data_IF_332783937735
#
_entry.id   IF_332783937735
#
_cell.length_a   1.000
_cell.length_b   1.000
_cell.length_c   1.000
_cell.angle_alpha   90.00
_cell.angle_beta   90.00
_cell.angle_gamma   90.00
#
_symmetry.space_group_name_H-M   'P 1'
#
loop_
_entity.id
_entity.type
_entity.pdbx_description
1 polymer ?
#
# COMPACT_ATOMS: atom_id res chain seq x y z
N UNK A 1 2.05 -3.54 -3.03
CA UNK A 1 1.29 -2.53 -2.45
C UNK A 1 -0.28 -2.94 -2.95
N UNK A 2 -1.09 -2.22 -1.96
CA UNK A 2 -2.15 -2.35 -1.57
C UNK A 2 -2.62 -1.36 -0.64
N UNK A 3 -4.12 -1.17 -0.89
CA UNK A 3 -5.05 -0.17 0.41
C UNK A 3 -6.35 -1.22 1.43
N UNK A 4 -5.96 -1.70 2.18
CA UNK A 4 -6.65 -1.91 3.61
C UNK A 4 -8.17 -1.22 3.80
N UNK A 5 -8.72 -1.53 3.54
CA UNK A 5 -10.22 -0.50 4.01
C UNK A 5 -10.76 -1.22 5.31
N UNK A 6 -10.07 -1.88 5.95
CA UNK A 6 -10.90 -2.68 6.43
C UNK A 6 -10.19 -2.13 8.93
N UNK A 7 -8.69 -1.40 8.40
CA UNK A 7 -8.72 -1.05 9.56
C UNK A 7 -8.46 0.66 9.51
N UNK A 8 -9.99 0.75 9.75
CA UNK A 8 -10.76 2.43 9.69
C UNK A 8 -10.18 2.66 11.50
N UNK A 9 -10.20 3.71 11.58
CA UNK A 9 -10.08 4.67 12.43
C UNK A 9 -11.30 5.91 12.73
N UNK A 10 -12.24 5.99 14.55
CA UNK A 10 -13.20 6.43 14.52
C UNK A 10 -12.72 8.16 14.88
N UNK A 11 -13.36 9.16 13.80
CA UNK A 11 -13.27 10.59 14.38
C UNK A 11 -13.74 10.89 16.08
N UNK A 12 -14.82 10.17 16.97
CA UNK A 12 -14.84 10.14 18.03
C UNK A 12 -14.27 9.17 18.98
N UNK A 13 -13.03 8.90 18.44
CA UNK A 13 -12.35 8.15 19.38
C UNK A 13 -11.11 8.60 19.85
N UNK A 14 -10.27 8.11 21.19
CA UNK A 14 -9.62 8.64 21.81
C UNK A 14 -9.04 10.01 22.24
N UNK A 15 -10.07 10.87 22.13
CA UNK A 15 -10.40 12.35 22.33
C UNK A 15 -10.45 12.28 23.96
N UNK A 16 -9.47 11.77 24.95
CA UNK A 16 -9.33 11.48 26.15
C UNK A 16 -8.24 12.16 26.78
N UNK A 17 -8.35 12.84 27.90
CA UNK A 17 -7.08 13.47 27.97
C UNK A 17 -5.90 12.70 29.13
N UNK A 18 -4.86 13.37 28.38
CA UNK A 18 -3.57 12.56 28.23
C UNK A 18 -3.05 11.12 27.25
N UNK A 19 -3.47 12.01 25.85
CA UNK A 19 -2.70 11.66 24.76
C UNK A 19 -1.16 11.28 24.80
N UNK A 20 -0.64 9.86 24.64
CA UNK A 20 0.69 9.96 25.20
C UNK A 20 1.21 10.36 23.23
N UNK A 21 2.57 10.88 23.56
CA UNK A 21 2.89 10.92 22.15
C UNK A 21 3.50 9.38 21.43
N UNK A 22 3.40 9.25 19.79
CA UNK A 22 3.65 8.09 19.57
C UNK A 22 4.90 7.15 19.66
N UNK A 23 5.16 6.18 19.98
CA UNK A 23 6.79 5.38 20.88
C UNK A 23 7.36 5.33 19.82
N UNK A 24 6.61 4.71 18.51
CA UNK A 24 7.31 4.23 17.42
C UNK A 24 7.36 5.20 16.47
N UNK A 25 7.23 6.42 16.67
CA UNK A 25 6.96 7.40 15.50
C UNK A 25 6.72 7.09 14.45
N UNK A 26 7.55 7.17 13.41
CA UNK A 26 7.60 6.83 12.05
C UNK A 26 8.29 5.84 11.22
N UNK A 27 8.82 4.73 12.37
CA UNK A 27 9.16 3.66 11.85
C UNK A 27 8.34 3.02 10.42
N UNK A 28 6.80 2.83 10.49
CA UNK A 28 6.44 1.96 9.54
C UNK A 28 5.35 3.31 8.62
N UNK A 29 4.75 3.64 9.63
CA UNK A 29 3.74 4.67 9.75
C UNK A 29 4.16 5.82 8.85
N UNK A 30 4.18 6.70 8.22
CA UNK A 30 4.54 8.23 7.48
C UNK A 30 4.04 9.32 8.31
N UNK A 31 4.68 10.17 8.75
CA UNK A 31 3.82 11.45 9.30
C UNK A 31 2.34 12.14 8.31
N UNK A 32 1.47 12.30 8.93
CA UNK A 32 0.37 12.30 8.29
C UNK A 32 0.04 13.68 7.88
N UNK A 33 0.95 15.18 8.45
CA UNK A 33 0.62 15.87 7.55
C UNK A 33 1.72 16.07 6.29
N UNK A 34 3.07 15.08 6.23
CA UNK A 34 3.81 15.25 5.08
C UNK A 34 2.46 14.70 4.09
N UNK A 35 1.61 13.32 4.23
CA UNK A 35 0.78 12.93 3.30
C UNK A 35 -0.13 13.89 3.14
N UNK A 36 -0.43 14.58 3.75
CA UNK A 36 -1.61 15.34 3.09
C UNK A 36 -1.01 16.36 2.11
N UNK A 37 0.24 16.96 3.02
CA UNK A 37 0.45 17.96 2.04
C UNK A 37 1.17 17.37 0.74
N UNK A 38 1.50 16.15 0.86
CA UNK A 38 1.85 15.63 -0.83
C UNK A 38 0.65 15.37 -1.11
N UNK A 39 -0.84 14.86 -0.94
CA UNK A 39 -1.81 14.58 -1.46
C UNK A 39 -2.77 15.52 -2.16
N UNK A 40 -2.08 17.26 -1.35
CA UNK A 40 -3.12 18.36 -1.66
C UNK A 40 -2.52 19.19 -3.12
N UNK A 41 -1.04 18.82 -3.72
CA UNK A 41 -0.74 19.18 -4.40
C UNK A 41 -0.45 18.32 -5.48
N UNK A 42 -1.20 16.81 -5.46
CA UNK A 42 -0.56 15.81 -6.26
C UNK A 42 -1.71 15.90 -7.09
N UNK A 43 -1.51 16.41 -8.53
CA UNK A 43 -2.33 16.15 -9.55
C UNK A 43 -3.86 16.19 -9.50
N UNK A 44 -4.46 17.24 -8.90
CA UNK A 44 -5.92 17.04 -8.94
C UNK A 44 -6.65 16.89 -10.74
N UNK A 45 -6.50 15.31 -11.31
CA UNK A 45 -6.92 14.95 -12.19
C UNK A 45 -7.95 14.32 -12.18
N UNK A 46 -8.82 15.42 -12.11
CA UNK A 46 -10.54 14.66 -12.08
C UNK A 46 -10.56 14.05 -13.84
N UNK A 47 -11.12 12.35 -13.33
CA UNK A 47 -11.21 11.31 -14.19
C UNK A 47 -10.34 11.26 -15.49
N UNK A 48 -8.94 10.32 -14.33
CA UNK A 48 -8.69 9.36 -15.40
C UNK A 48 -9.90 8.51 -15.50
N UNK A 49 -10.14 8.67 -16.54
CA UNK A 49 -11.18 7.73 -17.53
C UNK A 49 -10.27 6.03 -17.08
N UNK A 50 -10.41 5.46 -16.20
CA UNK A 50 -10.45 4.10 -16.32
C UNK A 50 -10.53 3.48 -17.29
N UNK A 51 -9.58 3.62 -18.19
CA UNK A 51 -10.09 2.45 -19.11
C UNK A 51 -10.57 0.88 -18.57
N UNK A 52 -11.44 0.93 -18.56
CA UNK A 52 -11.76 -0.55 -17.67
C UNK A 52 -11.26 -1.77 -18.89
N UNK A 53 -9.92 -2.16 -17.98
CA UNK A 53 -8.91 -2.97 -17.96
C UNK A 53 -9.28 -4.52 -17.18
N UNK A 54 -9.42 -3.95 -15.91
CA UNK A 54 -9.80 -4.57 -15.09
C UNK A 54 -11.31 -4.86 -14.66
N UNK A 55 -11.64 -5.97 -14.42
CA UNK A 55 -12.90 -6.23 -14.12
C UNK A 55 -13.59 -6.34 -12.36
N UNK A 56 -12.35 -6.37 -11.49
CA UNK A 56 -12.40 -6.14 -10.12
C UNK A 56 -12.96 -4.62 -9.95
N UNK A 57 -13.28 -4.43 -8.59
CA UNK A 57 -13.61 -3.06 -7.83
C UNK A 57 -12.90 -2.42 -7.46
N UNK A 58 -11.45 -2.68 -7.43
CA UNK A 58 -10.26 -1.79 -6.91
C UNK A 58 -10.14 -1.01 -7.50
N UNK A 59 -10.07 0.22 -6.98
CA UNK A 59 -10.02 1.52 -7.47
C UNK A 59 -11.69 2.45 -8.21
N UNK A 60 -12.50 1.93 -7.67
CA UNK A 60 -13.66 2.39 -8.01
C UNK A 60 -14.10 3.45 -7.61
N UNK A 61 -13.87 4.53 -8.12
CA UNK A 61 -14.18 6.37 -7.46
C UNK A 61 -15.68 6.36 -6.77
N UNK A 62 -16.80 5.13 -6.82
CA UNK A 62 -17.70 4.65 -6.15
C UNK A 62 -17.47 4.28 -4.65
N UNK A 63 -16.48 4.24 -4.17
CA UNK A 63 -16.37 4.33 -3.16
C UNK A 63 -16.05 5.33 -2.21
N UNK A 64 -15.79 6.50 -3.21
CA UNK A 64 -15.10 7.76 -2.46
C UNK A 64 -16.54 8.21 -1.49
N UNK A 65 -17.77 7.78 -2.29
CA UNK A 65 -18.55 8.30 -1.76
C UNK A 65 -19.67 7.89 -0.76
N UNK A 66 -18.78 6.81 0.07
CA UNK A 66 -20.00 6.06 1.20
C UNK A 66 -19.50 7.57 2.07
N UNK A 67 -20.31 7.97 2.47
CA UNK A 67 -20.28 9.14 4.11
C UNK A 67 -19.60 8.60 4.88
N UNK A 68 -18.37 8.91 4.77
CA UNK A 68 -17.45 9.02 6.23
C UNK A 68 -17.37 9.78 7.45
N UNK A 69 -18.16 10.56 7.61
CA UNK A 69 -18.63 11.79 8.03
C UNK A 69 -18.21 11.18 9.73
N UNK A 70 -18.00 9.54 10.06
CA UNK A 70 -17.39 9.15 11.57
C UNK A 70 -15.94 9.03 11.80
N UNK A 71 -15.67 8.73 10.02
CA UNK A 71 -14.47 8.32 10.41
C UNK A 71 -13.11 9.27 9.86
N UNK A 72 -11.88 9.72 10.58
CA UNK A 72 -10.78 10.71 10.33
C UNK A 72 -9.91 9.26 8.66
N UNK A 73 -9.56 8.21 9.67
CA UNK A 73 -8.95 7.43 8.47
C UNK A 73 -10.13 6.03 8.51
N UNK A 74 -9.97 6.28 6.65
CA UNK A 74 -11.21 5.40 6.02
C UNK A 74 -10.25 4.03 5.92
N UNK A 75 -8.84 3.73 6.13
CA UNK A 75 -8.01 2.65 5.59
C UNK A 75 -6.60 3.10 6.20
N UNK A 76 -5.72 1.85 5.93
CA UNK A 76 -4.44 1.45 5.75
C UNK A 76 -3.70 1.33 4.17
N UNK A 77 -3.21 2.72 3.43
CA UNK A 77 -2.23 1.94 2.19
C UNK A 77 -0.75 1.29 2.53
N UNK A 78 -0.59 0.35 2.01
CA UNK A 78 0.78 -0.42 2.69
C UNK A 78 1.23 -0.91 1.34
N UNK A 79 2.83 -0.87 1.80
CA UNK A 79 3.92 -1.85 0.89
C UNK A 79 4.79 -2.49 1.98
N UNK A 80 5.18 -3.50 1.03
CA UNK A 80 6.16 -4.68 1.68
C UNK A 80 6.87 -5.15 0.55
N UNK A 81 8.32 -5.57 0.61
CA UNK A 81 9.25 -6.01 -0.03
C UNK A 81 8.82 -7.64 -0.64
N UNK A 82 9.28 -8.27 -1.53
CA UNK A 82 9.31 -9.61 -1.95
C UNK A 82 9.41 -10.74 -1.19
N UNK A 83 9.68 -10.05 0.78
CA UNK A 83 10.08 -11.22 1.63
C UNK A 83 9.32 -10.52 2.27
N UNK A 84 7.84 -10.31 2.41
CA UNK A 84 7.08 -10.46 3.13
C UNK A 84 7.06 -9.28 4.39
N UNK A 85 8.42 -8.73 4.04
CA UNK A 85 8.64 -7.36 5.12
C UNK A 85 8.03 -6.15 5.12
N UNK A 86 7.26 -5.38 6.02
CA UNK A 86 6.90 -4.21 5.53
C UNK A 86 7.97 -3.50 5.50
N UNK A 87 7.30 -2.42 4.50
CA UNK A 87 8.03 -0.72 3.74
C UNK A 87 7.82 0.27 4.51
N UNK A 88 6.45 0.81 4.13
CA UNK A 88 6.07 1.81 4.53
C UNK A 88 4.43 1.64 4.40
N UNK A 89 3.54 2.47 5.46
CA UNK A 89 2.26 2.18 5.78
C UNK A 89 1.73 4.07 5.57
N UNK A 90 0.54 4.26 5.01
CA UNK A 90 0.35 5.64 4.73
C UNK A 90 -1.52 5.57 5.38
N UNK A 91 -1.72 6.32 6.35
CA UNK A 91 -3.05 6.43 6.97
C UNK A 91 -4.18 7.48 6.08
N UNK A 92 -5.10 6.45 5.23
CA UNK A 92 -6.17 6.84 4.32
C UNK A 92 -6.92 8.01 5.11
N UNK A 93 -6.88 8.96 4.67
CA UNK A 93 -8.06 10.04 5.49
C UNK A 93 -9.24 10.02 4.21
N UNK A 94 -9.10 9.95 3.24
CA UNK A 94 -10.05 9.51 1.80
C UNK A 94 -10.21 8.16 1.50
N UNK A 95 -11.35 7.75 0.71
CA UNK A 95 -10.60 6.43 -0.12
C UNK A 95 -9.82 6.65 -1.20
N UNK A 96 -8.98 5.32 -1.62
CA UNK A 96 -7.88 4.98 -1.99
C UNK A 96 -7.81 5.54 -3.39
N UNK A 97 -6.38 6.89 -3.04
CA UNK A 97 -6.05 7.40 -4.15
C UNK A 97 -4.95 7.13 -4.96
N UNK A 98 -4.58 7.50 -6.26
CA UNK A 98 -3.26 7.20 -6.99
C UNK A 98 -2.07 8.03 -6.51
N UNK A 99 -2.33 8.61 -5.78
CA UNK A 99 -1.50 9.80 -5.20
C UNK A 99 -0.86 8.76 -3.34
N UNK A 100 -1.34 7.83 -3.43
CA UNK A 100 -1.01 7.11 -1.71
C UNK A 100 -0.19 6.20 -2.67
N UNK A 101 0.16 5.00 -3.53
CA UNK A 101 1.02 4.85 -4.15
C UNK A 101 2.09 5.57 -4.87
N UNK A 102 1.77 6.38 -5.26
CA UNK A 102 2.82 7.01 -6.15
C UNK A 102 3.72 8.27 -4.39
N UNK A 103 3.27 8.44 -3.51
CA UNK A 103 3.69 8.71 -2.43
C UNK A 103 5.24 7.90 -1.95
N UNK A 104 4.88 6.71 -1.78
CA UNK A 104 5.53 5.19 -1.53
C UNK A 104 6.36 5.34 -2.31
N UNK A 105 5.97 5.58 -3.48
CA UNK A 105 7.08 4.84 -4.68
C UNK A 105 7.99 6.44 -4.57
N UNK A 106 8.09 7.49 -4.65
CA UNK A 106 8.84 8.60 -4.31
C UNK A 106 9.79 8.74 -3.15
N UNK A 107 9.26 7.96 -2.13
CA UNK A 107 9.97 7.91 -0.84
C UNK A 107 11.35 7.03 -0.97
N UNK A 108 10.67 5.60 -1.40
CA UNK A 108 11.48 4.57 -1.98
C UNK A 108 12.34 4.64 -2.96
N UNK A 109 11.97 5.59 -3.85
CA UNK A 109 13.07 5.91 -4.69
C UNK A 109 14.19 7.06 -4.15
N UNK A 110 13.94 7.70 -3.10
CA UNK A 110 14.79 8.58 -2.28
C UNK A 110 16.01 7.64 -1.60
N UNK A 111 15.58 6.61 -1.39
CA UNK A 111 16.40 5.59 -0.21
C UNK A 111 17.13 4.45 -1.06
N UNK A 112 16.80 4.24 -2.46
CA UNK A 112 17.11 3.46 -3.49
C UNK A 112 17.52 3.45 -5.17
N UNK A 113 18.28 3.37 -5.31
CA UNK A 113 19.74 3.73 -6.25
C UNK A 113 19.40 2.41 -7.55
N UNK A 114 18.44 1.60 -7.59
CA UNK A 114 18.26 0.78 -8.67
C UNK A 114 17.11 0.10 -8.88
N UNK A 115 17.18 -0.53 -10.42
CA UNK A 115 15.55 -0.86 -11.02
C UNK A 115 14.73 -1.71 -9.85
N UNK A 116 13.62 -0.48 -9.57
CA UNK A 116 12.72 -1.13 -8.80
C UNK A 116 11.33 -1.92 -9.39
N UNK A 117 11.05 -2.65 -9.29
CA UNK A 117 10.03 -3.94 -9.44
C UNK A 117 8.37 -3.35 -8.36
N UNK A 118 7.31 -2.56 -9.27
CA UNK A 118 6.39 -2.17 -8.36
C UNK A 118 5.23 -2.90 -8.39
N UNK A 119 4.61 -3.69 -7.89
CA UNK A 119 3.58 -4.38 -7.79
C UNK A 119 2.55 -4.25 -7.24
N UNK A 120 1.02 -3.76 -7.92
CA UNK A 120 -0.37 -3.83 -7.62
C UNK A 120 -1.23 -3.91 -8.44
N UNK A 121 -1.91 -4.46 -7.46
CA UNK A 121 -3.64 -5.05 -8.23
C UNK A 121 -3.90 -3.96 -9.58
N UNK A 122 -3.35 -2.61 -9.54
CA UNK A 122 -4.16 -1.56 -10.49
C UNK A 122 -3.07 -1.06 -10.94
N UNK A 123 -1.61 -1.61 -11.49
CA UNK A 123 -0.44 -1.34 -11.97
C UNK A 123 -0.15 -0.90 -13.05
N UNK A 124 -0.89 -1.50 -13.73
CA UNK A 124 -1.50 -0.47 -15.30
C UNK A 124 -1.59 0.99 -15.23
N UNK A 125 -2.60 1.42 -14.81
CA UNK A 125 -3.34 2.41 -14.37
C UNK A 125 -2.33 3.37 -13.57
N UNK A 126 -1.97 3.10 -12.24
CA UNK A 126 -0.53 3.59 -11.77
C UNK A 126 0.24 4.05 -12.84
N UNK A 127 0.76 3.21 -13.81
CA UNK A 127 1.97 3.65 -14.33
C UNK A 127 1.78 4.82 -15.67
N UNK A 128 0.52 4.33 -16.29
CA UNK A 128 -0.54 5.65 -16.90
C UNK A 128 -0.32 6.93 -15.79
N UNK A 129 -0.65 6.91 -14.89
CA UNK A 129 -0.93 8.02 -14.23
C UNK A 129 0.28 8.66 -13.96
N UNK A 130 1.20 7.84 -13.76
CA UNK A 130 2.21 7.98 -13.48
C UNK A 130 3.81 9.38 -13.95
N UNK A 131 3.30 8.01 -15.61
CA UNK A 131 3.96 8.93 -16.98
C UNK A 131 3.31 10.63 -17.14
N UNK A 132 2.17 10.59 -16.88
CA UNK A 132 1.89 11.78 -16.68
C UNK A 132 2.29 12.83 -15.39
N UNK A 133 2.73 12.56 -14.52
CA UNK A 133 3.07 13.15 -12.89
C UNK A 133 4.47 12.72 -12.73
N UNK A 134 5.01 12.60 -12.80
CA UNK A 134 6.25 12.14 -12.48
C UNK A 134 7.73 11.89 -13.75
N UNK A 135 8.76 12.07 -13.06
CA UNK A 135 9.83 12.87 -14.16
C UNK A 135 9.95 11.20 -14.73
N UNK A 136 10.29 11.07 -16.15
CA UNK A 136 10.75 9.88 -17.29
C UNK A 136 12.37 9.17 -16.73
N UNK A 137 12.94 9.64 -15.72
CA UNK A 137 14.36 9.60 -15.76
C UNK A 137 14.12 8.30 -14.58
N UNK A 138 13.33 9.15 -13.89
CA UNK A 138 12.70 8.16 -12.30
C UNK A 138 11.39 7.51 -12.28
N UNK A 139 11.12 7.23 -13.60
CA UNK A 139 10.35 6.33 -13.92
C UNK A 139 11.22 5.49 -14.77
N UNK A 140 11.97 5.42 -15.66
CA UNK A 140 12.65 3.67 -16.27
C UNK A 140 13.32 3.24 -15.29
N UNK A 141 13.68 3.72 -14.09
CA UNK A 141 13.95 2.69 -12.69
C UNK A 141 13.10 1.62 -12.74
N UNK A 142 11.96 1.93 -13.12
CA UNK A 142 10.79 1.01 -12.39
C UNK A 142 10.14 0.33 -13.68
N UNK A 143 9.81 -0.73 -12.97
CA UNK A 143 9.14 -2.11 -13.63
C UNK A 143 7.82 -2.14 -13.57
N UNK A 144 6.45 -1.82 -13.72
CA UNK A 144 5.16 -1.88 -12.84
C UNK A 144 5.04 -3.41 -13.44
N UNK A 145 4.03 -4.07 -12.50
CA UNK A 145 3.68 -5.30 -12.70
C UNK A 145 2.56 -5.59 -11.57
N UNK A 146 1.21 -6.13 -12.34
CA UNK A 146 0.24 -7.21 -11.71
C UNK A 146 0.43 -8.40 -11.23
N UNK A 147 0.38 -8.47 -10.07
CA UNK A 147 0.24 -9.84 -9.29
C UNK A 147 -0.60 -11.02 -10.27
N UNK A 148 0.08 -12.58 -10.27
CA UNK A 148 -0.36 -13.18 -10.58
C UNK A 148 -1.98 -13.70 -10.94
N UNK A 149 -2.54 -13.63 -9.38
CA UNK A 149 -3.80 -14.01 -9.27
C UNK A 149 -4.87 -12.80 -10.12
N UNK A 150 -4.51 -11.40 -9.97
CA UNK A 150 -4.75 -10.20 -10.18
C UNK A 150 -5.20 -10.14 -11.90
N UNK A 151 -3.93 -10.63 -12.72
CA UNK A 151 -3.56 -10.54 -13.81
C UNK A 151 -5.01 -11.30 -14.28
N UNK A 152 -5.33 -11.97 -14.25
CA UNK A 152 -6.48 -12.65 -14.89
C UNK A 152 -7.44 -11.65 -14.87
N UNK A 153 -8.10 -11.15 -13.90
CA UNK A 153 -8.90 -9.87 -14.25
C UNK A 153 -8.88 -8.76 -15.08
N UNK A 154 -7.87 -8.58 -15.78
CA UNK A 154 -7.44 -7.64 -16.08
C UNK A 154 -7.41 -8.17 -17.75
N UNK A 155 -7.73 -7.18 -19.09
CA UNK A 155 -8.09 -7.61 -20.49
C UNK A 155 -6.56 -8.11 -21.14
N UNK A 156 -6.55 -9.11 -21.79
CA UNK A 156 -5.56 -9.32 -22.95
C UNK A 156 -4.17 -8.71 -22.89
N UNK A 157 -4.44 -7.61 -23.28
CA UNK A 157 -3.13 -6.33 -23.73
C UNK A 157 -2.85 -6.11 -22.19
N UNK A 158 -3.51 -5.90 -21.24
CA UNK A 158 -2.50 -5.57 -20.24
C UNK A 158 -1.94 -7.04 -19.49
N UNK A 159 -2.79 -8.29 -19.36
CA UNK A 159 -1.92 -9.11 -19.08
C UNK A 159 -0.12 -9.73 -19.68
N UNK A 160 -0.41 -9.58 -21.12
CA UNK A 160 0.76 -9.36 -22.01
C UNK A 160 1.94 -8.07 -21.39
N UNK A 161 1.46 -6.81 -21.34
CA UNK A 161 2.16 -5.81 -20.50
C UNK A 161 2.99 -5.47 -19.71
N UNK A 162 2.06 -6.57 -18.23
CA UNK A 162 1.79 -5.87 -17.01
C UNK A 162 1.76 -7.47 -16.31
N UNK A 163 1.75 -8.49 -16.82
CA UNK A 163 1.51 -9.32 -16.39
C UNK A 163 2.63 -10.40 -15.98
N UNK A 164 3.20 -10.62 -14.24
CA UNK A 164 4.09 -10.87 -13.50
C UNK A 164 4.80 -11.88 -14.21
N UNK A 165 4.52 -12.94 -14.81
CA UNK A 165 4.91 -14.14 -15.81
C UNK A 165 5.70 -13.56 -16.53
N UNK A 166 5.57 -12.03 -17.25
CA UNK A 166 6.34 -11.53 -18.10
C UNK A 166 6.63 -10.62 -18.10
N UNK A 167 7.64 -9.98 -16.57
CA UNK A 167 7.84 -9.39 -15.76
C UNK A 167 9.23 -9.58 -15.11
N UNK A 168 10.75 -9.35 -15.95
CA UNK A 168 11.55 -9.91 -15.62
C UNK A 168 11.99 -9.17 -13.95
N UNK A 169 12.87 -10.39 -12.97
CA UNK A 169 13.37 -10.12 -11.97
C UNK A 169 12.51 -10.50 -10.59
N UNK A 170 10.97 -10.44 -10.98
CA UNK A 170 10.15 -10.74 -10.48
C UNK A 170 10.42 -12.84 -9.37
N UNK A 171 11.15 -13.33 -10.73
CA UNK A 171 11.40 -14.64 -9.49
C UNK A 171 9.99 -15.56 -10.07
N UNK A 172 10.31 -16.52 -8.37
CA UNK A 172 8.68 -17.54 -8.52
C UNK A 172 7.90 -16.33 -7.44
N UNK A 173 8.12 -15.20 -7.04
CA UNK A 173 6.74 -14.72 -6.53
C UNK A 173 5.07 -14.74 -6.54
N UNK A 174 4.66 -14.65 -5.39
CA UNK A 174 3.19 -14.62 -6.09
C UNK A 174 2.51 -13.32 -6.71
N UNK A 175 3.29 -11.78 -5.71
CA UNK A 175 2.97 -10.88 -5.48
C UNK A 175 2.03 -10.58 -4.53
N UNK A 176 1.32 -11.41 -3.89
CA UNK A 176 0.65 -11.72 -2.85
C UNK A 176 0.74 -10.93 -1.48
N UNK A 177 2.29 -10.68 -1.19
CA UNK A 177 2.63 -10.37 0.18
C UNK A 177 2.12 -9.22 0.68
N UNK A 178 1.77 -8.37 0.44
CA UNK A 178 0.91 -7.46 0.94
C UNK A 178 -0.99 -8.05 1.54
N UNK A 179 -0.75 -8.66 0.68
CA UNK A 179 -2.01 -9.49 0.96
C UNK A 179 -2.69 -10.47 2.49
N UNK A 180 -0.99 -10.90 2.37
CA UNK A 180 -0.81 -11.83 3.11
C UNK A 180 -0.48 -11.23 4.63
N UNK A 181 0.37 -10.11 4.76
CA UNK A 181 0.10 -8.65 5.79
C UNK A 181 -1.15 -7.62 6.55
N UNK A 182 -2.33 -8.09 5.31
CA UNK A 182 -3.85 -7.81 5.91
C UNK A 182 -4.46 -8.52 6.44
N UNK A 183 -4.29 -9.92 5.77
CA UNK A 183 -4.69 -11.19 6.80
C UNK A 183 -4.43 -11.19 7.99
N UNK A 184 -3.34 -10.91 8.22
CA UNK A 184 -2.25 -11.15 9.75
C UNK A 184 -2.79 -9.54 10.71
N UNK A 185 -3.15 -8.46 9.85
CA UNK A 185 -3.25 -7.23 10.48
C UNK A 185 -4.94 -7.03 10.56
N UNK A 186 -5.87 -8.02 10.18
CA UNK A 186 -7.08 -7.96 10.17
C UNK A 186 -7.59 -8.41 11.77
N UNK A 187 -6.71 -9.11 12.30
CA UNK A 187 -7.39 -9.43 13.97
C UNK A 187 -7.45 -8.03 14.66
N UNK A 188 -6.86 -6.85 14.48
CA UNK A 188 -6.78 -5.74 15.00
C UNK A 188 -7.83 -4.68 14.90
N UNK A 189 -8.26 -5.03 13.46
CA UNK A 189 -9.57 -3.77 13.08
C UNK A 189 -10.17 -3.37 14.04
N UNK A 190 -10.71 -4.15 15.06
CA UNK A 190 -12.00 -3.77 15.66
C UNK A 190 -11.46 -3.13 16.88
N UNK A 191 -10.10 -3.68 17.56
CA UNK A 191 -9.70 -2.84 18.68
C UNK A 191 -8.91 -1.29 17.65
N UNK A 192 -8.58 -1.26 16.84
CA UNK A 192 -7.48 -0.46 16.64
C UNK A 192 -8.50 1.05 16.39
N UNK A 193 -9.79 1.17 15.64
CA UNK A 193 -10.85 1.49 15.18
C UNK A 193 -11.07 2.29 16.92
N UNK A 194 -11.27 2.18 17.43
CA UNK A 194 -11.42 2.70 19.22
C UNK A 194 -10.52 3.56 19.73
N UNK A 195 -9.31 2.93 19.40
CA UNK A 195 -8.18 4.06 20.35
C UNK A 195 -7.96 5.36 19.87
N UNK A 196 -7.24 6.04 20.53
CA UNK A 196 -6.33 7.06 20.23
C UNK A 196 -5.69 6.82 18.63
N UNK A 197 -5.19 7.82 18.24
CA UNK A 197 -4.84 7.80 17.01
C UNK A 197 -2.99 7.30 16.95
N UNK A 198 -2.09 7.96 17.74
CA UNK A 198 -1.04 7.12 18.53
C UNK A 198 -0.87 6.07 19.33
N UNK A 199 -1.96 5.67 20.25
CA UNK A 199 -2.03 4.47 20.55
C UNK A 199 -2.58 3.39 19.73
N UNK A 200 -2.98 3.34 18.97
CA UNK A 200 -3.56 2.54 17.08
C UNK A 200 -2.76 2.85 16.26
N UNK A 201 -1.32 3.59 16.36
CA UNK A 201 -0.52 3.64 15.50
C UNK A 201 1.03 2.97 15.84
N UNK A 202 1.07 3.23 17.20
CA UNK A 202 2.04 1.92 17.98
C UNK A 202 1.57 0.59 18.08
N UNK A 203 0.45 0.41 18.52
CA UNK A 203 -0.17 -1.08 18.20
C UNK A 203 0.12 -1.78 16.82
N UNK A 204 -0.35 -1.23 15.86
CA UNK A 204 0.04 -1.47 14.57
C UNK A 204 1.69 -1.42 13.79
N UNK A 205 1.77 -0.74 14.57
CA UNK A 205 3.35 -0.57 14.73
C UNK A 205 4.26 -2.10 15.28
N UNK A 206 3.79 -2.11 16.38
CA UNK A 206 4.15 -3.18 17.29
C UNK A 206 3.45 -4.87 16.19
N UNK A 207 2.48 -5.06 15.90
CA UNK A 207 1.87 -5.97 15.00
C UNK A 207 2.80 -6.05 14.03
N UNK A 208 3.56 -4.83 12.93
CA UNK A 208 4.51 -4.75 12.13
C UNK A 208 6.08 -5.16 12.21
N UNK A 209 6.15 -5.08 13.59
CA UNK A 209 7.39 -5.63 13.97
C UNK A 209 7.51 -7.38 14.23
N UNK A 210 6.54 -7.18 14.80
CA UNK A 210 6.08 -9.03 15.08
C UNK A 210 6.05 -9.89 13.54
N UNK A 211 5.38 -9.10 12.75
CA UNK A 211 5.60 -9.99 11.34
C UNK A 211 6.41 -9.67 10.78
N UNK A 212 7.45 -8.62 10.83
CA UNK A 212 8.42 -8.25 10.59
C UNK A 212 9.46 -9.45 10.93
N UNK A 213 9.95 -10.12 12.33
CA UNK A 213 10.55 -10.84 12.84
C UNK A 213 10.33 -12.60 12.70
N UNK A 214 8.71 -12.71 11.99
CA UNK A 214 8.56 -13.81 11.93
C UNK A 214 9.18 -14.28 9.98
N UNK A 215 8.84 -13.05 9.45
CA UNK A 215 9.21 -13.18 7.93
C UNK A 215 10.61 -13.55 7.69
N UNK A 216 11.14 -12.48 8.55
CA UNK A 216 12.74 -12.36 8.98
C UNK A 216 13.39 -14.30 9.18
N UNK A 217 12.88 -15.09 10.14
CA UNK A 217 12.96 -16.21 10.52
C UNK A 217 12.48 -16.99 9.55
N UNK A 218 11.18 -16.77 8.66
CA UNK A 218 11.29 -17.83 7.60
C UNK A 218 12.52 -17.99 6.67
N UNK A 219 13.20 -16.57 6.72
CA UNK A 219 14.21 -16.63 5.22
C UNK A 219 15.01 -17.14 5.94
N UNK A 220 15.45 -17.62 7.21
CA UNK A 220 16.45 -18.10 7.77
C UNK A 220 16.59 -19.87 8.03
N UNK A 221 15.29 -20.05 7.57
CA UNK A 221 14.78 -21.95 7.42
C UNK A 221 14.96 -21.70 6.33
N UNK A 222 14.80 -21.93 5.02
CA UNK A 222 14.78 -22.12 3.59
C UNK A 222 15.77 -22.62 2.94
N UNK A 223 17.30 -22.37 4.05
CA UNK A 223 18.63 -23.21 4.02
C UNK A 223 18.61 -25.00 4.24
N UNK A 224 17.70 -25.43 4.61
CA UNK A 224 17.50 -26.81 5.30
C UNK A 224 16.25 -27.88 4.38
N UNK A 225 15.85 -27.20 3.12
CA UNK A 225 14.87 -28.02 2.93
C UNK A 225 15.27 -28.35 1.01
N UNK A 226 16.43 -27.50 0.57
CA UNK A 226 17.79 -28.19 -0.38
C UNK A 226 18.45 -29.19 -0.32
N UNK A 227 17.86 -30.55 -0.06
CA UNK A 227 18.69 -31.89 0.21
C UNK A 227 17.97 -32.94 -0.18
#
# INVERSE_FOLDING_TARGET
>A
MDGNFGLVHKTSSGVGHGQLASRHKNLFFEDQENVKEFLSHYGIDKKSNTSECSNFQAGNVIRSKIKTKKLDITGVFGSVCKHDIPVMMLDMTHGERLGYPAYILKKVLQNHTSNLVVMYDIACTLHRHLKKTMDSDVLRQCTFSVPVFHSFAHNVTCQLEYGQRFTSATGLTDGEGIERLWSYLRGFNKITKEMSINNRQDLLTDALLHHTFKAIHNLGMQKSKCN
#
